data_IF_777907293939
#
_entry.id   IF_777907293939
#
_cell.length_a   1.000
_cell.length_b   1.000
_cell.length_c   1.000
_cell.angle_alpha   90.00
_cell.angle_beta   90.00
_cell.angle_gamma   90.00
#
_symmetry.space_group_name_H-M   'P 1'
#
loop_
_entity.id
_entity.type
_entity.pdbx_description
1 polymer ?
#
# COMPACT_ATOMS: atom_id res chain seq x y z
N UNK A 1 -0.05 -7.68 -24.08
CA UNK A 1 -0.64 -9.34 -23.11
C UNK A 1 -1.71 -9.71 -23.90
N UNK A 2 -1.69 -11.36 -23.87
CA UNK A 2 -2.36 -11.92 -24.52
C UNK A 2 -4.22 -12.30 -24.32
N UNK A 3 -4.95 -12.53 -24.88
CA UNK A 3 -6.63 -12.21 -24.72
C UNK A 3 -7.04 -13.19 -23.19
N UNK A 4 -6.23 -14.38 -23.48
CA UNK A 4 -6.56 -15.66 -21.59
C UNK A 4 -5.73 -14.81 -20.29
N UNK A 5 -4.74 -13.87 -20.65
CA UNK A 5 -4.57 -13.32 -19.33
C UNK A 5 -5.18 -12.31 -19.06
N UNK A 6 -5.84 -11.17 -19.77
CA UNK A 6 -6.97 -10.37 -18.98
C UNK A 6 -8.06 -10.97 -18.28
N UNK A 7 -8.42 -12.30 -19.18
CA UNK A 7 -9.33 -13.30 -18.14
C UNK A 7 -9.14 -13.80 -17.00
N UNK A 8 -8.12 -13.73 -17.54
CA UNK A 8 -7.20 -14.86 -15.61
C UNK A 8 -7.33 -13.10 -14.50
N UNK A 9 -6.94 -11.96 -14.94
CA UNK A 9 -6.55 -10.76 -14.23
C UNK A 9 -8.34 -10.74 -13.88
N UNK A 10 -9.31 -10.71 -14.75
CA UNK A 10 -10.81 -10.27 -14.48
C UNK A 10 -11.12 -11.23 -13.32
N UNK A 11 -10.72 -12.56 -13.49
CA UNK A 11 -10.90 -13.42 -13.09
C UNK A 11 -10.51 -13.44 -11.36
N UNK A 12 -9.26 -13.37 -11.02
CA UNK A 12 -8.61 -12.91 -9.98
C UNK A 12 -9.14 -11.53 -8.93
N UNK A 13 -9.41 -10.84 -9.81
CA UNK A 13 -9.70 -9.19 -9.52
C UNK A 13 -11.18 -9.34 -8.49
N UNK A 14 -12.39 -10.25 -9.57
CA UNK A 14 -12.91 -10.12 -8.97
C UNK A 14 -13.58 -11.76 -8.11
N UNK A 15 -12.84 -12.41 -8.07
CA UNK A 15 -12.48 -12.98 -6.71
C UNK A 15 -12.07 -12.60 -5.74
N UNK A 16 -10.74 -11.61 -5.92
CA UNK A 16 -10.60 -10.81 -4.62
C UNK A 16 -11.48 -9.54 -4.01
N UNK A 17 -11.82 -9.56 -4.93
CA UNK A 17 -13.12 -8.51 -5.00
C UNK A 17 -14.31 -9.17 -3.96
N UNK A 18 -14.67 -10.41 -3.94
CA UNK A 18 -15.62 -10.97 -3.41
C UNK A 18 -15.32 -11.49 -1.94
N UNK A 19 -13.97 -12.19 -1.80
CA UNK A 19 -13.41 -12.19 -0.71
C UNK A 19 -13.34 -10.92 0.28
N UNK A 20 -12.89 -9.79 -0.29
CA UNK A 20 -12.61 -8.66 0.77
C UNK A 20 -14.15 -7.79 1.47
N UNK A 21 -15.05 -8.30 0.36
CA UNK A 21 -16.24 -7.45 0.63
C UNK A 21 -16.87 -8.78 1.65
N UNK A 22 -17.15 -10.13 1.50
CA UNK A 22 -17.37 -11.01 2.14
C UNK A 22 -17.43 -11.30 3.78
N UNK A 23 -16.85 -10.10 4.72
CA UNK A 23 -16.59 -10.47 5.92
C UNK A 23 -18.17 -8.81 6.22
N UNK A 24 -18.16 -7.81 4.99
CA UNK A 24 -19.58 -7.18 4.80
C UNK A 24 -20.79 -7.88 5.00
N UNK A 25 -21.01 -9.12 4.44
CA UNK A 25 -22.46 -9.88 4.24
C UNK A 25 -23.04 -9.97 6.13
N UNK A 26 -21.63 -10.30 6.98
CA UNK A 26 -22.17 -10.87 8.12
C UNK A 26 -21.93 -9.43 9.25
N UNK A 27 -21.07 -8.30 8.72
CA UNK A 27 -20.74 -7.24 10.22
C UNK A 27 -21.11 -6.27 9.12
N UNK A 28 -21.49 -5.41 10.08
CA UNK A 28 -22.01 -3.81 9.48
C UNK A 28 -20.58 -3.02 9.86
N UNK A 29 -19.61 -3.10 10.34
CA UNK A 29 -18.22 -3.15 10.41
C UNK A 29 -17.21 -4.18 10.77
N UNK A 30 -16.08 -4.32 9.84
CA UNK A 30 -15.13 -4.78 10.08
C UNK A 30 -13.70 -4.71 10.27
N UNK A 31 -13.08 -5.18 11.52
CA UNK A 31 -12.23 -4.28 11.94
C UNK A 31 -11.72 -4.07 12.86
N UNK A 32 -10.88 -3.82 13.97
CA UNK A 32 -10.57 -3.28 15.42
C UNK A 32 -10.72 -2.18 15.24
N UNK A 33 -10.13 -1.14 14.58
CA UNK A 33 -9.72 0.29 14.40
C UNK A 33 -10.65 1.21 13.67
N UNK A 34 -11.95 0.40 13.30
CA UNK A 34 -12.87 1.18 12.03
C UNK A 34 -13.58 2.62 12.91
N UNK A 35 -13.64 2.70 13.90
CA UNK A 35 -13.88 3.69 14.77
C UNK A 35 -13.41 4.73 15.12
N UNK A 36 -11.47 4.31 15.00
CA UNK A 36 -11.12 5.80 15.05
C UNK A 36 -11.02 5.64 13.93
N UNK A 37 -10.83 5.22 12.77
CA UNK A 37 -10.83 6.01 11.43
C UNK A 37 -12.01 6.65 11.00
N UNK A 38 -12.74 5.71 11.20
CA UNK A 38 -14.28 6.68 10.83
C UNK A 38 -14.21 8.58 11.88
N UNK A 39 -13.57 8.16 12.94
CA UNK A 39 -13.92 9.43 13.72
C UNK A 39 -12.51 10.79 12.91
N UNK A 40 -11.60 9.81 12.87
CA UNK A 40 -10.74 10.59 11.98
C UNK A 40 -10.61 11.74 10.73
N UNK A 41 -11.34 10.23 9.79
CA UNK A 41 -12.11 11.04 8.37
C UNK A 41 -13.04 11.51 8.53
N UNK A 42 -13.73 11.75 9.56
CA UNK A 42 -15.36 12.71 9.57
C UNK A 42 -14.48 13.59 9.76
N UNK A 43 -13.70 14.14 10.96
CA UNK A 43 -12.42 15.39 11.67
C UNK A 43 -12.10 16.02 10.35
N UNK A 44 -11.40 15.28 9.31
CA UNK A 44 -10.96 15.76 8.67
C UNK A 44 -11.69 16.21 6.79
N UNK A 45 -12.71 15.10 7.37
CA UNK A 45 -13.82 15.93 6.70
C UNK A 45 -14.65 17.36 6.75
N UNK A 46 -14.70 17.63 8.15
CA UNK A 46 -15.35 18.71 8.22
C UNK A 46 -14.94 19.36 8.63
N UNK A 47 -13.54 19.62 9.52
CA UNK A 47 -12.58 20.65 9.49
C UNK A 47 -11.29 21.09 8.59
N UNK A 48 -11.25 20.22 7.31
CA UNK A 48 -10.29 20.36 6.52
C UNK A 48 -8.69 20.01 6.81
N UNK A 49 -8.16 19.64 8.36
CA UNK A 49 -7.27 19.37 8.70
C UNK A 49 -7.02 18.23 9.92
N UNK A 50 -6.10 17.34 9.95
CA UNK A 50 -5.96 16.60 10.98
C UNK A 50 -5.68 17.33 12.30
N UNK A 51 -6.32 17.27 13.38
CA UNK A 51 -5.90 17.50 14.75
C UNK A 51 -4.18 16.39 15.18
N UNK A 52 -3.80 17.83 15.44
CA UNK A 52 -2.46 17.66 16.03
C UNK A 52 -2.12 16.87 17.23
N UNK A 53 -3.34 17.01 17.72
CA UNK A 53 -3.47 16.38 19.74
C UNK A 53 -4.38 15.31 19.67
N UNK A 54 -4.26 14.36 18.48
CA UNK A 54 -5.33 13.36 18.83
C UNK A 54 -5.02 12.40 19.79
N UNK A 55 -5.54 12.54 20.89
CA UNK A 55 -4.76 11.27 22.14
C UNK A 55 -5.87 10.03 22.49
N UNK A 56 -6.22 9.22 21.45
CA UNK A 56 -6.82 8.31 21.28
C UNK A 56 -5.92 6.91 20.90
N UNK A 57 -6.20 5.71 20.88
CA UNK A 57 -5.55 4.77 20.14
C UNK A 57 -5.12 4.78 18.79
N UNK A 58 -4.04 5.07 18.72
CA UNK A 58 -3.55 5.08 17.29
C UNK A 58 -2.99 6.77 17.01
N UNK A 59 -2.62 7.02 17.93
CA UNK A 59 -2.29 8.74 18.26
C UNK A 59 -1.29 9.13 17.04
N UNK A 60 -0.55 8.12 16.03
CA UNK A 60 0.14 8.36 15.07
C UNK A 60 -0.55 8.26 13.83
N UNK A 61 -1.47 8.03 14.15
CA UNK A 61 -2.20 8.20 12.96
C UNK A 61 -2.71 9.80 12.12
N UNK A 62 -2.12 10.67 12.48
CA UNK A 62 -2.85 11.62 12.14
C UNK A 62 -1.72 12.21 11.10
N UNK A 63 -0.14 11.83 11.58
CA UNK A 63 1.00 11.77 10.99
C UNK A 63 1.20 11.33 9.45
N UNK A 64 -0.10 10.15 9.44
CA UNK A 64 0.13 8.94 8.08
C UNK A 64 -1.97 9.46 7.18
N UNK A 65 -2.21 10.35 6.67
CA UNK A 65 -3.46 10.97 6.23
C UNK A 65 -3.54 10.63 5.22
N UNK A 66 -2.92 9.25 4.73
CA UNK A 66 -3.11 9.44 3.56
C UNK A 66 -4.49 8.33 3.20
N UNK A 67 -4.89 7.72 3.98
CA UNK A 67 -6.16 6.61 3.76
C UNK A 67 -7.33 7.56 3.89
N UNK A 68 -7.10 8.56 5.21
CA UNK A 68 -8.57 9.25 5.56
C UNK A 68 -8.55 10.25 4.58
N UNK A 69 -7.32 11.15 3.61
CA UNK A 69 -7.57 11.62 2.50
C UNK A 69 -8.39 10.95 1.18
N UNK A 70 -8.10 9.71 1.25
CA UNK A 70 -8.35 8.76 -0.05
C UNK A 70 -9.87 8.68 0.44
N UNK A 71 -10.08 8.30 1.82
CA UNK A 71 -11.87 8.04 1.99
C UNK A 71 -12.35 9.27 1.88
N UNK A 72 -12.05 10.60 2.32
CA UNK A 72 -12.81 11.75 1.90
C UNK A 72 -12.92 11.84 0.44
N UNK A 73 -11.75 12.03 -0.19
CA UNK A 73 -11.81 12.29 -1.87
C UNK A 73 -12.89 11.12 -2.23
N UNK A 74 -13.45 10.14 -1.66
CA UNK A 74 -14.34 9.14 -2.87
C UNK A 74 -16.02 9.74 -2.25
N UNK A 75 -15.55 9.61 -0.87
CA UNK A 75 -16.85 10.25 -0.18
C UNK A 75 -17.37 11.67 -0.98
N UNK A 76 -16.49 12.42 -1.24
CA UNK A 76 -16.97 13.84 -2.29
C UNK A 76 -17.56 13.49 -3.41
N UNK A 77 -16.43 12.72 -4.21
CA UNK A 77 -16.77 12.42 -5.50
C UNK A 77 -17.77 11.52 -5.70
N UNK A 78 -18.39 10.68 -4.93
CA UNK A 78 -19.32 9.52 -4.84
C UNK A 78 -20.61 9.75 -4.27
N UNK A 79 -20.28 11.28 -3.68
CA UNK A 79 -21.84 11.74 -2.76
C UNK A 79 -21.81 10.48 -1.55
N UNK A 80 -21.50 9.62 -1.00
CA UNK A 80 -21.75 8.79 -0.09
C UNK A 80 -21.08 9.19 1.15
N UNK A 81 -21.64 8.40 2.32
CA UNK A 81 -21.08 8.94 3.67
C UNK A 81 -19.66 8.53 4.03
N UNK A 82 -18.99 9.23 4.90
CA UNK A 82 -17.98 8.70 5.27
C UNK A 82 -17.32 7.17 5.50
N UNK A 83 -18.66 7.39 6.54
CA UNK A 83 -18.68 5.55 6.70
C UNK A 83 -18.76 4.55 5.29
N UNK A 84 -19.58 4.76 4.52
CA UNK A 84 -19.59 4.00 3.76
C UNK A 84 -18.61 3.78 2.51
N UNK A 85 -18.18 5.12 2.74
CA UNK A 85 -17.03 4.87 2.16
C UNK A 85 -15.40 4.31 2.64
N UNK A 86 -15.12 4.46 3.90
CA UNK A 86 -14.26 3.75 4.31
C UNK A 86 -14.64 1.76 4.01
N UNK A 87 -16.00 1.48 4.36
CA UNK A 87 -16.54 0.16 4.80
C UNK A 87 -15.97 -0.34 2.97
N UNK A 88 -16.49 0.46 2.08
CA UNK A 88 -16.23 -0.01 0.69
C UNK A 88 -15.62 0.12 -0.20
N UNK A 89 -14.44 1.32 -0.01
CA UNK A 89 -13.31 1.55 -0.53
C UNK A 89 -12.52 1.26 -0.66
N UNK A 90 -11.94 0.89 0.81
CA UNK A 90 -10.67 0.63 1.37
C UNK A 90 -10.69 -0.98 0.57
N UNK A 91 -11.54 -1.63 1.10
CA UNK A 91 -11.87 -3.60 0.66
C UNK A 91 -11.26 -3.41 -1.11
N UNK A 92 -12.13 -2.62 -1.61
CA UNK A 92 -12.18 -2.47 -2.98
C UNK A 92 -11.17 -2.06 -3.64
N UNK A 93 -10.16 -1.23 -3.28
CA UNK A 93 -9.39 -0.65 -3.75
C UNK A 93 -7.99 -1.59 -2.94
N UNK A 94 -7.83 -2.40 -1.97
CA UNK A 94 -7.00 -3.41 -1.96
C UNK A 94 -6.96 -4.13 -2.39
N UNK A 95 -8.35 -4.72 -2.98
CA UNK A 95 -8.26 -5.51 -4.01
C UNK A 95 -7.49 -5.95 -5.20
N UNK A 96 -7.24 -5.00 -5.87
CA UNK A 96 -6.84 -4.72 -6.91
C UNK A 96 -4.69 -4.89 -6.24
N UNK A 97 -4.66 -5.38 -5.20
CA UNK A 97 -3.22 -5.60 -4.89
C UNK A 97 -2.95 -7.09 -5.66
N UNK A 98 -3.68 -7.70 -5.64
CA UNK A 98 -3.31 -9.50 -6.44
C UNK A 98 -3.01 -8.83 -7.68
N UNK A 99 -4.22 -7.70 -8.45
CA UNK A 99 -3.56 -7.53 -9.72
C UNK A 99 -2.20 -7.60 -10.02
N UNK A 100 -2.09 -6.33 -9.62
CA UNK A 100 -0.13 -6.18 -9.39
C UNK A 100 0.54 -7.13 -8.80
N UNK A 101 0.02 -8.03 -8.24
CA UNK A 101 0.65 -9.44 -7.29
C UNK A 101 0.80 -10.26 -8.92
N UNK A 102 -0.04 -10.42 -9.55
CA UNK A 102 -0.13 -11.21 -10.94
C UNK A 102 0.96 -10.53 -11.76
N UNK A 103 0.97 -9.18 -11.91
CA UNK A 103 2.07 -8.44 -13.04
C UNK A 103 3.46 -9.02 -12.85
N UNK A 104 3.81 -8.81 -11.19
CA UNK A 104 5.00 -8.92 -10.78
C UNK A 104 5.75 -10.52 -10.75
N UNK A 105 4.65 -10.96 -10.63
CA UNK A 105 5.27 -12.70 -10.31
C UNK A 105 5.22 -13.11 -12.03
N UNK A 106 4.08 -12.74 -13.01
CA UNK A 106 4.44 -13.06 -14.32
C UNK A 106 5.81 -12.28 -15.01
N UNK A 107 6.28 -11.14 -14.49
CA UNK A 107 7.42 -10.48 -14.88
C UNK A 107 8.51 -11.15 -14.77
N UNK A 108 8.54 -11.68 -13.26
CA UNK A 108 9.91 -12.45 -12.80
C UNK A 108 9.73 -13.99 -13.33
N UNK A 109 8.84 -14.59 -13.26
CA UNK A 109 8.83 -15.94 -13.53
C UNK A 109 8.40 -16.29 -15.26
N UNK A 110 7.81 -14.97 -16.12
CA UNK A 110 7.81 -14.98 -17.24
C UNK A 110 6.50 -16.51 -17.72
N UNK A 111 5.73 -16.83 -17.01
CA UNK A 111 4.64 -17.62 -16.78
C UNK A 111 3.63 -17.38 -16.09
N UNK A 112 2.68 -17.28 -17.57
CA UNK A 112 1.08 -16.69 -16.93
C UNK A 112 0.23 -17.59 -15.59
N UNK A 113 0.46 -19.20 -15.84
CA UNK A 113 0.32 -19.87 -15.38
C UNK A 113 0.43 -19.93 -13.81
N UNK A 114 2.14 -19.65 -13.01
CA UNK A 114 2.26 -19.43 -12.02
C UNK A 114 1.90 -17.94 -11.38
N UNK A 115 1.84 -17.11 -12.34
CA UNK A 115 1.56 -15.87 -11.79
C UNK A 115 -0.07 -15.84 -11.40
N UNK A 116 -0.71 -16.81 -12.08
CA UNK A 116 -2.20 -16.93 -12.35
C UNK A 116 -2.51 -17.29 -10.62
N UNK A 117 -1.86 -19.13 -10.68
CA UNK A 117 -2.39 -19.77 -9.22
C UNK A 117 -1.36 -18.94 -7.93
N UNK A 118 -0.36 -18.13 -8.40
CA UNK A 118 0.31 -17.71 -6.92
C UNK A 118 -0.80 -16.46 -6.40
N UNK A 119 -1.31 -15.61 -7.47
CA UNK A 119 -2.45 -14.44 -7.08
C UNK A 119 -3.69 -15.21 -6.41
N UNK A 120 -4.18 -16.27 -6.94
CA UNK A 120 -5.25 -16.90 -6.51
C UNK A 120 -5.28 -17.15 -5.09
N UNK A 121 -3.42 -18.07 -4.66
CA UNK A 121 -3.29 -18.39 -3.69
C UNK A 121 -3.26 -17.45 -2.38
N UNK A 122 -2.93 -15.78 -2.79
CA UNK A 122 -2.88 -14.91 -1.97
C UNK A 122 -4.31 -14.72 -1.98
N UNK A 123 -5.82 -13.98 -3.24
CA UNK A 123 -6.22 -13.89 -3.01
C UNK A 123 -7.28 -14.24 -1.74
N UNK A 124 -7.05 -15.58 -1.50
CA UNK A 124 -7.89 -16.59 -0.21
C UNK A 124 -6.52 -16.48 0.88
N UNK A 125 -5.55 -16.29 0.79
CA UNK A 125 -5.10 -16.06 2.04
C UNK A 125 -5.16 -15.81 3.47
N UNK A 126 -5.03 -16.31 4.71
CA UNK A 126 -6.01 -15.03 5.37
C UNK A 126 -5.30 -14.14 5.61
N UNK A 127 -3.46 -14.06 5.90
CA UNK A 127 -2.84 -13.45 6.38
C UNK A 127 -2.20 -12.28 5.14
N UNK A 128 -3.02 -12.13 3.95
CA UNK A 128 -3.09 -10.92 3.33
C UNK A 128 -4.32 -10.52 3.40
N UNK A 129 -5.87 -11.26 3.10
CA UNK A 129 -7.01 -11.12 3.42
C UNK A 129 -7.82 -10.36 4.54
N UNK A 130 -7.33 -10.48 5.53
CA UNK A 130 -7.57 -9.84 7.09
C UNK A 130 -7.61 -8.18 6.95
N UNK A 131 -5.65 -8.15 6.89
CA UNK A 131 -5.55 -7.07 7.00
C UNK A 131 -5.99 -6.01 5.50
N UNK A 132 -6.14 -6.59 4.70
CA UNK A 132 -6.65 -5.78 3.32
C UNK A 132 -8.05 -5.78 3.03
N UNK A 133 -8.63 -6.56 3.97
CA UNK A 133 -10.38 -6.60 3.95
C UNK A 133 -10.87 -5.80 4.77
N UNK A 134 -10.33 -4.82 5.63
CA UNK A 134 -10.84 -3.78 6.40
C UNK A 134 -10.18 -2.02 6.16
N UNK A 135 -10.96 -1.44 6.61
CA UNK A 135 -10.38 -0.04 6.60
C UNK A 135 -9.18 -0.26 7.45
N UNK A 136 -7.81 0.23 7.14
CA UNK A 136 -6.26 0.41 7.88
C UNK A 136 -5.58 0.94 6.73
N UNK A 137 -4.52 1.84 7.55
CA UNK A 137 -3.74 2.74 6.81
C UNK A 137 -2.88 1.38 5.84
N UNK A 138 -2.17 0.59 6.52
CA UNK A 138 -1.46 -0.82 5.57
C UNK A 138 -1.93 -1.57 4.27
N UNK A 139 -3.36 -1.51 4.38
CA UNK A 139 -4.53 -2.06 3.16
C UNK A 139 -4.06 -1.06 1.75
N UNK A 140 -3.81 0.06 1.86
CA UNK A 140 -4.32 0.82 0.87
C UNK A 140 -2.60 1.03 0.75
N UNK A 141 -1.34 1.09 1.85
CA UNK A 141 -0.15 1.34 2.04
C UNK A 141 0.44 0.06 1.31
N UNK A 142 -0.08 -1.26 1.54
CA UNK A 142 0.19 -2.35 0.45
C UNK A 142 -0.28 -2.50 -1.05
N UNK A 143 -1.21 -1.62 -1.31
CA UNK A 143 -1.21 -1.43 -2.33
C UNK A 143 -0.28 -0.73 -3.16
N UNK A 144 -0.25 0.37 -2.67
CA UNK A 144 1.13 1.38 -3.14
C UNK A 144 2.02 0.49 -3.21
N UNK A 145 2.76 -0.21 -2.20
CA UNK A 145 3.92 -0.93 -2.45
C UNK A 145 4.25 -1.87 -3.69
N UNK A 146 2.83 -2.43 -3.78
CA UNK A 146 2.76 -3.92 -5.12
C UNK A 146 2.98 -2.78 -6.57
N UNK A 147 2.59 -1.93 -6.60
CA UNK A 147 2.37 -0.83 -7.68
C UNK A 147 3.88 -0.15 -7.99
N UNK A 148 4.07 0.01 -7.23
CA UNK A 148 5.62 1.20 -6.99
C UNK A 148 6.54 -0.30 -7.50
N UNK A 149 6.23 -1.09 -6.31
CA UNK A 149 7.51 -2.34 -6.72
C UNK A 149 7.60 -3.06 -8.58
N UNK A 150 6.04 -3.09 -8.98
CA UNK A 150 6.17 -3.31 -9.86
C UNK A 150 6.55 -2.41 -11.50
N UNK A 151 6.38 -0.96 -11.16
CA UNK A 151 7.21 0.08 -11.66
C UNK A 151 8.57 -0.13 -11.60
N UNK A 152 8.97 -0.45 -10.31
CA UNK A 152 10.58 -0.74 -10.23
C UNK A 152 10.96 -1.81 -11.20
N UNK A 153 10.42 -2.90 -11.13
CA UNK A 153 10.75 -4.01 -12.39
C UNK A 153 10.45 -3.91 -13.72
N UNK A 154 9.55 -3.01 -13.80
CA UNK A 154 9.49 -2.25 -15.12
C UNK A 154 10.29 -1.19 -15.58
N UNK A 155 11.08 -0.35 -15.16
CA UNK A 155 11.90 0.32 -15.33
C UNK A 155 12.95 -0.12 -16.23
N UNK A 156 13.07 -1.64 -15.74
CA UNK A 156 14.34 -2.18 -16.10
C UNK A 156 14.05 -2.10 -18.19
N UNK A 157 12.90 -2.34 -18.53
CA UNK A 157 12.54 -2.16 -19.93
C UNK A 157 12.51 -0.78 -20.45
N UNK A 158 11.47 0.16 -19.94
CA UNK A 158 11.35 1.45 -19.73
C UNK A 158 11.58 2.06 -18.85
N UNK A 159 12.86 3.28 -18.74
CA UNK A 159 13.00 4.30 -17.66
C UNK A 159 11.99 5.18 -17.02
N UNK A 160 11.24 5.70 -17.93
CA UNK A 160 9.93 6.55 -17.55
C UNK A 160 9.51 6.08 -16.27
N UNK A 161 9.60 4.38 -16.03
CA UNK A 161 8.70 4.09 -14.96
C UNK A 161 9.59 4.22 -13.76
N UNK A 162 10.79 4.57 -13.93
CA UNK A 162 11.72 5.36 -12.76
C UNK A 162 11.03 6.69 -12.46
N UNK A 163 10.77 7.31 -13.48
CA UNK A 163 9.94 8.99 -13.35
C UNK A 163 9.02 8.35 -11.99
N UNK A 164 7.85 7.54 -12.81
CA UNK A 164 6.78 7.75 -12.12
C UNK A 164 6.76 6.60 -10.84
N UNK A 165 7.64 5.69 -10.43
CA UNK A 165 8.47 5.37 -9.27
C UNK A 165 8.31 6.36 -7.90
N UNK A 166 9.52 7.47 -8.87
CA UNK A 166 10.30 8.32 -8.20
C UNK A 166 8.77 9.42 -7.32
N UNK A 167 7.78 9.53 -8.22
CA UNK A 167 6.72 10.50 -7.86
C UNK A 167 5.57 9.76 -6.89
N UNK A 168 5.61 8.27 -7.11
CA UNK A 168 5.02 7.61 -6.03
C UNK A 168 5.06 7.34 -5.04
N UNK A 169 6.57 7.73 -4.59
CA UNK A 169 7.56 7.13 -3.65
C UNK A 169 6.95 7.86 -2.24
N UNK A 170 6.36 9.40 -2.28
CA UNK A 170 5.58 10.09 -1.16
C UNK A 170 4.71 9.67 -0.91
N UNK A 171 3.78 9.25 -1.87
CA UNK A 171 2.64 8.83 -1.61
C UNK A 171 2.25 7.72 -0.24
N UNK A 172 3.33 6.78 -0.69
CA UNK A 172 3.14 5.39 0.40
C UNK A 172 3.61 5.76 1.61
N UNK A 173 4.96 7.13 1.79
CA UNK A 173 5.20 7.10 3.29
C UNK A 173 4.01 8.27 3.68
N UNK A 174 3.04 8.77 3.24
CA UNK A 174 2.19 9.68 3.69
C UNK A 174 1.00 8.84 4.75
N UNK A 175 0.80 7.81 3.14
CA UNK A 175 0.16 6.50 3.74
C UNK A 175 0.30 5.79 5.33
N UNK A 176 1.46 4.70 5.18
CA UNK A 176 1.89 3.92 5.54
C UNK A 176 3.53 3.73 5.41
N UNK A 177 4.02 4.13 7.12
CA UNK A 177 5.41 4.03 7.18
C UNK A 177 6.15 2.49 7.05
N UNK A 178 5.48 1.41 7.78
CA UNK A 178 5.69 0.33 7.45
C UNK A 178 5.68 -0.14 6.36
N UNK A 179 4.92 -0.07 5.01
CA UNK A 179 5.01 -0.27 3.49
C UNK A 179 5.74 0.32 2.77
N UNK A 180 5.99 1.56 3.27
CA UNK A 180 7.08 2.30 2.94
C UNK A 180 8.64 1.51 2.89
N UNK A 181 8.88 1.30 4.61
CA UNK A 181 10.06 0.38 4.90
C UNK A 181 10.21 -0.85 4.32
N UNK A 182 9.19 -1.55 4.06
CA UNK A 182 8.94 -2.96 3.65
C UNK A 182 9.26 -2.85 1.85
N UNK A 183 8.82 -1.64 1.51
CA UNK A 183 9.37 -1.17 -0.12
C UNK A 183 10.79 -0.85 -0.44
N UNK A 184 11.28 -0.43 0.51
CA UNK A 184 12.83 0.09 0.45
C UNK A 184 13.44 -1.29 0.78
N UNK A 185 13.10 -2.39 1.47
CA UNK A 185 13.77 -3.23 1.35
C UNK A 185 13.97 -4.18 0.86
N UNK A 186 12.61 -4.66 0.00
CA UNK A 186 12.31 -5.41 -0.82
C UNK A 186 13.12 -4.75 -2.57
N UNK A 187 13.04 -3.60 -2.47
CA UNK A 187 14.13 -3.03 -3.73
C UNK A 187 15.64 -3.06 -3.31
N UNK A 188 15.80 -2.73 -2.42
CA UNK A 188 17.44 -2.96 -2.01
C UNK A 188 17.96 -4.55 -2.17
N UNK A 189 16.95 -5.45 -1.54
CA UNK A 189 17.39 -6.80 -2.04
C UNK A 189 17.38 -7.24 -3.25
N UNK A 190 16.22 -6.26 -4.25
CA UNK A 190 16.22 -6.72 -5.68
C UNK A 190 17.42 -6.03 -6.18
N UNK A 191 17.64 -5.34 -5.88
CA UNK A 191 18.99 -4.80 -6.18
C UNK A 191 20.53 -5.42 -6.41
N UNK A 192 20.31 -6.11 -5.15
CA UNK A 192 21.67 -6.53 -4.40
C UNK A 192 21.79 -7.90 -5.40
N UNK A 193 20.55 -8.24 -4.97
CA UNK A 193 20.64 -10.01 -5.54
C UNK A 193 20.62 -9.64 -7.11
N UNK A 194 19.86 -8.60 -7.83
CA UNK A 194 19.98 -8.40 -9.76
C UNK A 194 21.32 -8.59 -9.80
N UNK A 195 22.00 -7.58 -9.03
CA UNK A 195 23.11 -6.84 -9.46
C UNK A 195 24.54 -8.62 -9.43
N UNK A 196 24.01 -8.84 -7.99
CA UNK A 196 24.98 -10.53 -8.07
C UNK A 196 24.96 -11.51 -9.16
N UNK A 197 23.29 -11.66 -9.24
CA UNK A 197 23.49 -12.38 -10.15
C UNK A 197 22.76 -12.68 -11.37
N UNK A 198 22.16 -11.25 -11.76
CA UNK A 198 22.05 -10.94 -13.55
C UNK A 198 22.67 -9.88 -13.75
N UNK A 199 23.65 -10.01 -15.07
CA UNK A 199 24.55 -9.42 -15.75
C UNK A 199 23.68 -8.11 -16.40
N UNK A 200 22.46 -8.46 -16.83
CA UNK A 200 21.61 -7.40 -17.39
C UNK A 200 20.80 -6.27 -16.48
N UNK A 201 21.08 -6.59 -14.92
CA UNK A 201 20.75 -5.58 -13.91
C UNK A 201 21.69 -4.46 -13.61
N UNK A 202 22.80 -4.80 -14.13
CA UNK A 202 24.13 -3.57 -14.23
C UNK A 202 23.85 -2.36 -14.83
N UNK A 203 23.12 -2.85 -15.96
CA UNK A 203 23.13 -1.52 -16.77
C UNK A 203 22.11 -0.24 -16.40
N UNK A 204 21.53 -0.61 -15.26
CA UNK A 204 20.70 0.71 -14.80
C UNK A 204 20.70 0.86 -13.29
N UNK A 205 21.92 0.13 -12.80
CA UNK A 205 22.43 0.54 -11.37
C UNK A 205 22.76 1.62 -10.78
N UNK A 206 22.57 3.18 -11.51
CA UNK A 206 22.72 4.34 -11.19
C UNK A 206 21.37 4.36 -10.88
N UNK A 207 20.63 3.95 -11.79
CA UNK A 207 19.04 4.46 -11.53
C UNK A 207 18.68 4.03 -10.31
N UNK A 208 18.79 2.42 -10.24
CA UNK A 208 18.74 2.05 -8.69
C UNK A 208 18.78 2.60 -7.75
N UNK A 209 20.25 2.93 -7.90
CA UNK A 209 20.43 3.55 -6.74
C UNK A 209 20.21 5.03 -5.65
N UNK A 210 19.84 5.63 -7.21
CA UNK A 210 19.15 7.07 -7.30
C UNK A 210 17.72 6.96 -6.61
N UNK A 211 17.20 5.99 -6.96
CA UNK A 211 15.44 5.46 -6.32
C UNK A 211 15.35 4.88 -5.13
N UNK A 212 16.89 4.28 -4.72
CA UNK A 212 17.09 3.97 -3.24
C UNK A 212 17.46 5.14 -2.57
N UNK A 213 17.93 5.73 -3.03
CA UNK A 213 18.15 6.83 -1.82
C UNK A 213 16.97 7.77 -1.75
N UNK A 214 16.54 8.16 -3.01
CA UNK A 214 15.32 8.63 -2.76
C UNK A 214 13.95 8.21 -1.99
N UNK A 215 13.91 6.67 -1.99
CA UNK A 215 12.53 6.18 -0.93
C UNK A 215 13.64 6.34 0.58
N UNK A 216 14.81 6.38 0.49
CA UNK A 216 15.24 5.95 1.94
C UNK A 216 15.22 7.68 2.37
N UNK A 217 15.83 8.53 1.56
CA UNK A 217 15.28 9.94 2.10
C UNK A 217 14.04 10.34 2.57
N UNK A 218 13.12 9.74 1.63
CA UNK A 218 11.20 9.96 1.76
C UNK A 218 11.16 9.61 3.26
N UNK A 219 11.10 8.18 2.92
CA UNK A 219 11.37 7.64 4.79
C UNK A 219 11.40 8.56 5.76
N UNK A 220 13.34 8.31 5.44
CA UNK A 220 13.31 9.40 6.97
C UNK A 220 13.03 10.62 7.09
N UNK A 221 13.16 11.28 5.93
CA UNK A 221 12.43 12.99 6.36
C UNK A 221 10.95 12.87 6.61
N UNK A 222 10.48 12.06 6.19
CA UNK A 222 8.72 11.52 6.81
C UNK A 222 9.01 11.08 8.56
N UNK A 223 9.87 10.34 8.86
CA UNK A 223 10.11 10.01 10.02
C UNK A 223 11.01 10.51 11.08
N UNK A 224 11.65 11.52 10.52
CA UNK A 224 12.49 12.84 11.24
C UNK A 224 11.43 13.90 11.36
N UNK A 225 10.56 14.56 10.54
CA UNK A 225 9.84 15.22 11.04
C UNK A 225 8.61 14.83 11.48
N UNK A 226 8.31 13.64 11.55
CA UNK A 226 7.34 13.10 12.28
C UNK A 226 8.32 12.73 14.27
N UNK A 227 9.28 13.18 14.10
CA UNK A 227 9.99 12.42 15.42
C UNK A 227 9.30 12.88 16.47
N UNK A 228 8.73 13.49 16.35
CA UNK A 228 7.92 14.18 17.69
C UNK A 228 6.54 12.97 17.87
N UNK A 229 6.04 12.29 16.59
CA UNK A 229 5.51 11.15 17.00
C UNK A 229 6.38 9.91 17.14
N UNK A 230 7.41 9.97 16.53
CA UNK A 230 7.93 8.71 16.56
C UNK A 230 8.71 8.25 18.35
N UNK A 231 9.20 9.97 18.51
CA UNK A 231 9.63 9.44 20.11
C UNK A 231 8.64 9.82 21.29
N UNK A 232 7.27 9.97 20.80
CA UNK A 232 6.17 10.08 21.71
C UNK A 232 5.38 8.25 21.53
N UNK A 233 5.76 7.84 20.65
CA UNK A 233 5.27 6.69 20.47
C UNK A 233 6.61 5.16 21.26
N UNK A 234 8.03 5.82 21.32
CA UNK A 234 9.01 5.19 22.36
C UNK A 234 8.45 5.57 23.34
N UNK A 235 8.58 6.85 23.69
CA UNK A 235 8.32 7.30 25.50
C UNK A 235 7.05 6.56 25.75
N UNK A 236 5.61 6.46 24.80
CA UNK A 236 4.69 5.75 25.74
C UNK A 236 4.23 4.15 25.24
N UNK A 237 5.12 3.79 24.70
CA UNK A 237 5.66 2.03 24.91
C UNK A 237 6.16 1.66 25.42
N UNK A 238 6.60 2.93 26.62
CA UNK A 238 8.03 2.53 27.82
C UNK A 238 9.29 1.97 27.29
N UNK A 239 9.56 2.13 26.36
CA UNK A 239 11.28 1.98 26.23
C UNK A 239 12.11 3.28 26.60
N UNK A 240 11.49 4.21 27.53
CA UNK A 240 12.55 5.01 27.82
C UNK A 240 12.15 5.67 29.16
N UNK A 241 11.41 4.76 29.89
CA UNK A 241 10.32 5.22 31.12
C UNK A 241 11.45 4.52 32.13
#
# INVERSE_FOLDING_TARGET
MKKYEITMLCFIFILSCGVHLLPLTQHFVWGSDSGEYYVLSKNLYNCGHMENAYEGWGFGYPYFPGMFILTDVNAMFFGISIFDALRFTIPLISSLGVVFLFLIAKKIFKHSSIAFMSSIFISVSMPYVFPTSHPMPGAVGDLLMLMIFLMFLKARENKNFYILAFIAMPAIAIVHHLSAFLLFLSMLCAVLLGNAFLKSWRSNLKYDLLLLLWTHTVFLVLWVFMGGAFREMIVKVGFLG
#
